data_IF_365687910529
#
_entry.id   IF_365687910529
#
_cell.length_a   1.000
_cell.length_b   1.000
_cell.length_c   1.000
_cell.angle_alpha   90.00
_cell.angle_beta   90.00
_cell.angle_gamma   90.00
#
_symmetry.space_group_name_H-M   'P 1'
#
loop_
_entity.id
_entity.type
_entity.pdbx_description
1 polymer ?
#
# COMPACT_ATOMS: atom_id res chain seq x y z
N UNK A 1 -16.92 2.94 -33.14
CA UNK A 1 -15.49 2.94 -33.18
C UNK A 1 -14.77 3.55 -31.84
N UNK A 2 -14.53 2.66 -31.15
CA UNK A 2 -13.63 2.86 -29.38
C UNK A 2 -12.20 3.81 -29.69
N UNK A 3 -12.78 4.61 -29.46
CA UNK A 3 -11.62 6.09 -29.07
C UNK A 3 -10.28 5.62 -28.36
N UNK A 4 -9.19 5.73 -28.49
CA UNK A 4 -8.13 5.95 -27.66
C UNK A 4 -8.19 6.17 -26.29
N UNK A 5 -9.07 7.34 -26.03
CA UNK A 5 -9.62 8.00 -24.78
C UNK A 5 -10.27 6.91 -24.19
N UNK A 6 -11.64 6.21 -24.69
CA UNK A 6 -12.15 5.28 -24.16
C UNK A 6 -11.42 4.00 -23.58
N UNK A 7 -10.32 3.68 -24.46
CA UNK A 7 -9.39 2.29 -24.08
C UNK A 7 -8.51 2.89 -22.63
N UNK A 8 -8.11 3.76 -22.81
CA UNK A 8 -7.13 4.79 -21.57
C UNK A 8 -7.93 4.78 -20.54
N UNK A 9 -9.36 5.58 -20.61
CA UNK A 9 -10.22 5.29 -19.29
C UNK A 9 -10.28 3.70 -18.86
N UNK A 10 -10.96 2.91 -19.57
CA UNK A 10 -11.36 1.61 -18.96
C UNK A 10 -9.59 0.92 -18.95
N UNK A 11 -8.84 1.04 -19.00
CA UNK A 11 -7.39 0.72 -18.64
C UNK A 11 -7.30 1.09 -17.08
N UNK A 12 -7.48 2.40 -17.37
CA UNK A 12 -7.14 3.57 -16.09
C UNK A 12 -8.29 3.04 -14.70
N UNK A 13 -9.27 2.06 -15.35
CA UNK A 13 -9.88 2.04 -14.20
C UNK A 13 -9.77 0.33 -13.60
N UNK A 14 -9.26 -0.26 -14.46
CA UNK A 14 -8.69 -1.78 -14.20
C UNK A 14 -7.45 -1.66 -13.57
N UNK A 15 -6.66 -0.64 -13.53
CA UNK A 15 -5.37 -0.45 -13.00
C UNK A 15 -5.77 0.07 -11.45
N UNK A 16 -6.96 0.84 -11.32
CA UNK A 16 -7.59 1.71 -10.05
C UNK A 16 -8.09 0.70 -9.33
N UNK A 17 -8.79 -0.71 -9.92
CA UNK A 17 -9.12 -1.46 -9.30
C UNK A 17 -8.28 -3.06 -8.55
N UNK A 18 -6.80 -2.87 -9.80
CA UNK A 18 -5.89 -3.35 -9.17
C UNK A 18 -5.49 -3.16 -7.71
N UNK A 19 -5.22 -1.73 -7.93
CA UNK A 19 -5.07 -1.09 -6.66
C UNK A 19 -5.21 -0.94 -5.45
N UNK A 20 -6.69 -1.48 -5.98
CA UNK A 20 -7.70 -1.56 -4.85
C UNK A 20 -7.27 -2.67 -4.30
N UNK A 21 -7.64 -3.87 -4.82
CA UNK A 21 -7.33 -5.18 -4.75
C UNK A 21 -6.16 -5.65 -3.78
N UNK A 22 -4.82 -5.18 -4.59
CA UNK A 22 -4.01 -5.19 -3.67
C UNK A 22 -4.06 -4.66 -2.57
N UNK A 23 -4.39 -3.65 -2.34
CA UNK A 23 -4.63 -3.00 -1.12
C UNK A 23 -5.39 -3.98 0.20
N UNK A 24 -6.29 -4.49 -0.33
CA UNK A 24 -7.37 -5.19 0.78
C UNK A 24 -6.16 -6.48 0.74
N UNK A 25 -6.04 -7.22 -0.06
CA UNK A 25 -4.87 -8.32 0.22
C UNK A 25 -4.04 -8.09 1.26
N UNK A 26 -3.28 -7.12 1.17
CA UNK A 26 -2.16 -6.64 2.16
C UNK A 26 -3.30 -6.55 3.01
N UNK A 27 -3.89 -5.53 3.23
CA UNK A 27 -4.23 -5.29 4.90
C UNK A 27 -5.18 -6.75 5.53
N UNK A 28 -5.44 -7.38 4.81
CA UNK A 28 -6.43 -8.66 5.22
C UNK A 28 -5.34 -10.07 5.71
N UNK A 29 -4.21 -10.17 4.65
CA UNK A 29 -3.27 -11.11 4.50
C UNK A 29 -1.78 -10.81 5.14
N UNK A 30 -1.35 -9.67 5.12
CA UNK A 30 -0.18 -8.94 6.05
C UNK A 30 -0.53 -8.40 6.72
N UNK A 31 -1.10 -6.88 7.07
CA UNK A 31 -1.21 -6.27 8.07
C UNK A 31 -2.26 -6.94 9.22
N UNK A 32 -3.07 -7.58 9.28
CA UNK A 32 -3.75 -8.04 10.27
C UNK A 32 -3.45 -9.16 11.30
N UNK A 33 -2.30 -9.98 9.97
CA UNK A 33 -1.36 -11.41 10.92
C UNK A 33 -0.29 -10.89 11.28
N UNK A 34 0.58 -9.98 11.11
CA UNK A 34 1.40 -8.73 12.07
C UNK A 34 0.80 -8.50 12.80
N UNK A 35 -0.15 -7.34 13.18
CA UNK A 35 -0.77 -7.19 14.04
C UNK A 35 -0.92 -8.09 15.20
N UNK A 36 -2.12 -8.93 15.04
CA UNK A 36 -1.89 -10.19 16.02
C UNK A 36 -0.83 -10.56 16.35
N UNK A 37 0.34 -11.04 15.76
CA UNK A 37 1.86 -11.55 16.03
C UNK A 37 2.08 -10.73 16.90
N UNK A 38 2.45 -9.57 16.95
CA UNK A 38 3.14 -8.09 17.68
C UNK A 38 2.14 -8.20 18.42
N UNK A 39 0.86 -8.01 19.12
CA UNK A 39 0.50 -7.61 20.27
C UNK A 39 0.35 -9.56 20.91
N UNK A 40 0.15 -10.47 19.83
CA UNK A 40 0.11 -11.74 21.27
C UNK A 40 1.49 -11.68 21.70
N UNK A 41 3.15 -11.01 21.06
CA UNK A 41 4.28 -10.55 21.65
C UNK A 41 4.40 -9.59 23.08
N UNK A 42 3.34 -9.03 23.38
CA UNK A 42 3.03 -7.99 24.15
C UNK A 42 3.47 -6.48 23.43
N UNK A 43 3.91 -6.47 21.98
CA UNK A 43 4.10 -5.26 21.50
C UNK A 43 2.65 -4.52 21.32
N UNK A 44 3.17 -2.97 21.15
CA UNK A 44 2.02 -2.00 20.88
C UNK A 44 1.73 -1.74 19.47
N UNK A 45 0.18 -1.81 19.45
CA UNK A 45 -0.21 -1.11 17.93
C UNK A 45 -0.15 0.42 17.88
N UNK A 46 0.03 0.80 16.45
CA UNK A 46 0.02 2.64 16.59
C UNK A 46 -1.57 3.04 16.66
N UNK A 47 -1.58 3.84 17.88
CA UNK A 47 -2.75 4.50 18.40
C UNK A 47 -3.78 5.93 17.06
N UNK A 48 -2.75 6.47 16.46
CA UNK A 48 -2.76 7.54 15.88
C UNK A 48 -3.89 7.09 14.37
N UNK A 49 -4.16 5.68 14.30
CA UNK A 49 -4.45 5.66 13.06
C UNK A 49 -6.39 5.01 13.30
N UNK A 50 -7.17 6.15 12.25
CA UNK A 50 -8.62 5.97 12.19
C UNK A 50 -9.22 5.60 11.10
N UNK A 51 -8.28 6.04 9.77
CA UNK A 51 -8.66 5.76 8.34
C UNK A 51 -8.07 4.56 7.97
N UNK A 52 -7.18 3.97 8.49
CA UNK A 52 -6.52 2.91 7.63
C UNK A 52 -5.70 3.31 6.99
N UNK A 53 -4.66 5.19 7.38
CA UNK A 53 -3.85 5.48 6.50
C UNK A 53 -2.24 4.62 7.34
N UNK A 54 -2.74 3.62 8.09
CA UNK A 54 -1.36 3.03 8.79
C UNK A 54 -1.09 1.28 7.82
N UNK A 55 -2.16 1.10 6.74
CA UNK A 55 -1.87 -0.10 5.98
C UNK A 55 -0.49 0.41 5.57
N UNK A 56 -0.62 1.49 4.66
CA UNK A 56 0.76 2.19 3.81
C UNK A 56 1.60 2.79 4.67
N UNK A 57 1.58 2.11 6.27
CA UNK A 57 3.08 3.04 7.26
C UNK A 57 3.62 1.45 7.10
N UNK A 58 2.62 -0.07 7.30
CA UNK A 58 3.16 -1.07 7.16
C UNK A 58 4.10 -2.07 5.95
N UNK A 59 3.55 -1.03 5.10
CA UNK A 59 4.13 -1.14 3.40
C UNK A 59 5.45 -1.00 3.13
N UNK A 60 5.50 0.39 3.87
CA UNK A 60 6.77 1.15 3.95
C UNK A 60 8.02 0.62 4.79
N UNK A 61 7.54 0.05 5.72
CA UNK A 61 8.60 -0.80 6.74
C UNK A 61 8.96 -2.19 6.90
N UNK A 62 8.15 -2.27 5.37
CA UNK A 62 8.70 -3.75 4.86
C UNK A 62 9.90 -3.66 3.78
N UNK A 63 9.83 -2.14 3.35
CA UNK A 63 10.56 -2.07 1.42
C UNK A 63 11.45 -1.50 2.30
N UNK A 64 11.59 -0.69 3.11
CA UNK A 64 12.51 0.64 3.43
C UNK A 64 12.73 0.33 4.76
N UNK A 65 13.69 0.94 5.23
CA UNK A 65 14.77 0.67 6.58
C UNK A 65 14.64 2.61 7.29
N UNK A 66 13.58 2.51 8.08
CA UNK A 66 14.06 4.00 8.60
C UNK A 66 14.84 3.81 9.58
N UNK A 67 16.33 4.37 9.34
CA UNK A 67 17.41 4.74 10.47
C UNK A 67 16.93 4.92 11.64
N UNK A 68 16.26 6.05 11.76
CA UNK A 68 15.69 7.23 12.48
C UNK A 68 14.69 6.57 13.28
N UNK A 69 14.40 6.20 14.50
CA UNK A 69 13.10 5.62 15.55
C UNK A 69 11.93 6.85 15.70
N UNK A 70 12.12 7.67 15.62
CA UNK A 70 11.70 9.43 16.18
C UNK A 70 10.96 9.35 14.58
N UNK A 71 11.13 9.01 13.27
CA UNK A 71 10.67 8.77 12.20
C UNK A 71 9.69 7.95 11.83
N UNK A 72 9.61 6.34 12.61
CA UNK A 72 8.99 5.84 12.56
C UNK A 72 7.64 5.39 12.47
N UNK A 73 6.82 5.49 11.80
CA UNK A 73 5.21 5.60 11.83
C UNK A 73 4.37 4.42 12.80
N UNK A 74 5.40 3.24 12.44
CA UNK A 74 5.04 1.83 13.08
C UNK A 74 6.38 1.05 14.01
N UNK A 75 6.24 0.32 15.07
CA UNK A 75 7.97 0.08 15.49
C UNK A 75 8.29 -0.82 14.20
N UNK A 76 9.05 -1.07 13.44
CA UNK A 76 9.39 -1.47 12.35
C UNK A 76 10.49 -2.46 12.77
N UNK A 77 10.72 -2.61 13.78
CA UNK A 77 11.57 -3.95 14.47
C UNK A 77 10.34 -5.31 14.93
N UNK A 78 9.59 -4.67 15.48
CA UNK A 78 8.64 -5.73 15.78
C UNK A 78 7.75 -6.07 14.21
N UNK A 79 7.83 -4.98 13.13
CA UNK A 79 7.10 -5.22 12.02
C UNK A 79 8.23 -6.40 11.41
N UNK A 80 9.31 -6.10 10.68
CA UNK A 80 9.98 -7.53 10.43
C UNK A 80 10.55 -8.47 10.95
N UNK A 81 10.50 -8.45 12.20
CA UNK A 81 11.17 -9.56 13.25
C UNK A 81 9.96 -10.88 12.96
N UNK A 82 8.57 -10.28 12.79
CA UNK A 82 7.69 -11.05 12.49
C UNK A 82 6.73 -11.11 10.59
N UNK A 83 7.46 -10.54 9.96
CA UNK A 83 7.56 -10.70 8.38
C UNK A 83 7.67 -12.09 7.67
N UNK A 84 7.16 -12.57 7.30
CA UNK A 84 7.21 -13.43 6.36
C UNK A 84 7.73 -12.62 4.43
N UNK A 85 9.20 -13.61 4.16
CA UNK A 85 9.00 -12.79 2.82
C UNK A 85 7.45 -12.60 1.60
N UNK A 86 6.54 -13.21 1.45
CA UNK A 86 5.60 -12.99 1.36
C UNK A 86 5.00 -11.93 1.40
N UNK A 87 5.14 -11.61 2.87
CA UNK A 87 4.67 -9.90 3.05
C UNK A 87 5.70 -9.04 2.34
N UNK A 88 6.64 -8.95 2.19
CA UNK A 88 7.60 -8.13 1.56
C UNK A 88 6.89 -8.20 0.15
N UNK A 89 6.75 -9.61 -0.77
CA UNK A 89 6.24 -9.26 -1.83
C UNK A 89 4.84 -8.62 -2.05
N UNK A 90 3.99 -8.70 -1.21
CA UNK A 90 2.77 -7.83 -0.91
C UNK A 90 2.95 -6.57 -1.14
N UNK A 91 4.03 -5.88 -0.13
CA UNK A 91 4.08 -4.86 0.35
C UNK A 91 4.85 -4.08 -1.20
N UNK A 92 5.67 -4.89 -1.63
CA UNK A 92 6.04 -3.97 -2.86
C UNK A 92 5.17 -4.14 -3.87
N UNK A 93 4.42 -5.27 -4.68
CA UNK A 93 3.03 -4.79 -5.04
C UNK A 93 2.37 -4.13 -4.51
N UNK A 94 2.03 -3.66 -3.78
CA UNK A 94 0.60 -2.44 -3.29
C UNK A 94 1.40 -1.54 -3.50
N UNK A 95 2.38 -1.02 -3.13
CA UNK A 95 3.33 0.41 -3.43
C UNK A 95 3.23 0.58 -5.43
N UNK A 96 4.22 -0.60 -5.72
CA UNK A 96 3.72 -0.39 -7.18
C UNK A 96 2.91 -0.27 -7.63
N UNK A 97 1.71 -1.15 -7.44
CA UNK A 97 0.24 -0.92 -7.91
C UNK A 97 -0.49 0.78 -7.67
N UNK A 98 -0.29 1.12 -6.34
CA UNK A 98 0.06 2.57 -6.28
C UNK A 98 0.24 3.64 -7.13
N UNK A 99 1.69 3.26 -7.56
CA UNK A 99 2.60 4.28 -8.01
C UNK A 99 2.22 4.72 -9.62
N UNK A 100 1.68 2.77 -10.37
CA UNK A 100 1.03 3.04 -11.61
C UNK A 100 -0.43 3.70 -11.23
N UNK A 101 -1.08 3.23 -10.34
CA UNK A 101 -2.41 3.82 -10.38
C UNK A 101 -2.44 5.55 -10.45
N UNK A 102 -1.21 6.27 -9.67
CA UNK A 102 -0.77 7.28 -9.67
C UNK A 102 0.23 8.21 -10.84
N UNK A 103 0.61 7.11 -11.54
CA UNK A 103 1.27 7.71 -13.04
C UNK A 103 -0.04 7.89 -13.89
N UNK A 104 -1.14 6.90 -13.74
CA UNK A 104 -2.22 6.91 -15.08
C UNK A 104 -3.17 8.38 -14.76
N UNK A 105 -3.48 8.02 -13.37
CA UNK A 105 -4.36 9.75 -12.89
C UNK A 105 -3.32 10.63 -13.17
N UNK A 106 -2.47 10.92 -13.30
CA UNK A 106 -1.71 12.29 -13.64
C UNK A 106 -1.27 12.37 -15.07
N UNK A 107 -1.58 11.07 -15.96
CA UNK A 107 -1.60 11.06 -17.28
C UNK A 107 -3.30 11.70 -17.23
N UNK A 108 -3.87 11.26 -17.14
CA UNK A 108 -5.18 11.94 -17.07
C UNK A 108 -5.68 13.08 -17.25
N UNK A 109 -5.02 13.70 -16.12
CA UNK A 109 -5.00 14.83 -15.93
C UNK A 109 -4.45 16.43 -17.02
N UNK A 110 -3.68 15.39 -17.16
CA UNK A 110 -2.22 16.32 -18.08
C UNK A 110 -2.84 16.04 -19.36
N UNK A 111 -3.58 15.06 -20.27
CA UNK A 111 -3.45 15.05 -21.48
C UNK A 111 -5.12 14.36 -21.99
N UNK A 112 -6.25 14.51 -20.76
CA UNK A 112 -7.60 14.41 -21.40
C UNK A 112 -8.40 14.95 -20.37
N UNK A 113 -7.93 15.81 -19.16
CA UNK A 113 -8.73 16.57 -18.39
C UNK A 113 -8.56 18.28 -19.82
N UNK A 114 -9.62 18.64 -19.82
CA UNK A 114 -9.70 19.83 -20.48
C UNK A 114 -9.90 20.96 -19.15
N UNK A 115 -9.07 21.55 -18.46
CA UNK A 115 -9.33 22.55 -17.93
C UNK A 115 -9.82 24.00 -18.57
#
# INVERSE_FOLDING_TARGET
MFEYKDLFVIISVLVMINFGVSLLIFAQLTVHPLEKKIKSSGGELPKWDSMGIRISSYAFSLIYSIKETSAQMVDENSVRKFATKNDRIRAIYTITSLVIFLLFAIFYSLFFDEN
#
